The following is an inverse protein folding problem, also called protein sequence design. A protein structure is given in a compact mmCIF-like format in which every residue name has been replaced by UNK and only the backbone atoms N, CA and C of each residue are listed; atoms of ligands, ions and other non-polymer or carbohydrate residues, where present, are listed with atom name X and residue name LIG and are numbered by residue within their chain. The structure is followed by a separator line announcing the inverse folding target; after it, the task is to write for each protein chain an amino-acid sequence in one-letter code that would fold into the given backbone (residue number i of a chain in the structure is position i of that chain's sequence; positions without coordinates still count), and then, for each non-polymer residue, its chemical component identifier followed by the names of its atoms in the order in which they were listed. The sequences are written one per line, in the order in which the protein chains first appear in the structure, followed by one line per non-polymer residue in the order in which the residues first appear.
data_IF_445469882942
#
_entry.id   IF_445469882942
#
_cell.length_a   1.000
_cell.length_b   1.000
_cell.length_c   1.000
_cell.angle_alpha   90.00
_cell.angle_beta   90.00
_cell.angle_gamma   90.00
#
_symmetry.space_group_name_H-M   'P 1'
#
loop_
_entity.id
_entity.type
_entity.pdbx_description
1 polymer ?
2 non-polymer ?
3 water ?
#
# COMPACT_ATOMS: atom_id res chain seq x y z
N UNK A 1 7.14 1.65 -15.01
CA UNK A 1 8.51 1.25 -14.59
C UNK A 1 8.52 0.67 -13.18
N UNK A 2 9.48 -0.22 -12.92
CA UNK A 2 9.66 -0.79 -11.60
C UNK A 2 10.47 0.16 -10.72
N UNK A 3 9.88 0.52 -9.57
CA UNK A 3 10.47 1.44 -8.62
C UNK A 3 11.42 0.69 -7.67
N UNK A 4 11.02 -0.52 -7.27
CA UNK A 4 11.84 -1.36 -6.38
C UNK A 4 11.20 -2.71 -6.17
N UNK A 5 12.02 -3.68 -5.74
CA UNK A 5 11.54 -5.02 -5.41
C UNK A 5 12.03 -5.44 -4.02
N UNK A 6 11.25 -6.29 -3.36
CA UNK A 6 11.61 -6.77 -2.03
C UNK A 6 11.19 -8.22 -1.85
N UNK A 7 12.06 -8.99 -1.20
CA UNK A 7 11.78 -10.38 -0.87
C UNK A 7 12.10 -10.56 0.62
N UNK A 8 11.31 -11.38 1.31
CA UNK A 8 11.61 -11.73 2.70
C UNK A 8 11.26 -13.17 3.02
N UNK A 9 12.14 -13.84 3.74
CA UNK A 9 11.92 -15.21 4.19
C UNK A 9 12.03 -15.29 5.72
N UNK A 10 11.08 -15.97 6.36
CA UNK A 10 11.16 -16.20 7.80
C UNK A 10 10.50 -17.51 8.22
N UNK A 11 11.10 -18.16 9.23
CA UNK A 11 10.56 -19.38 9.79
C UNK A 11 9.37 -19.01 10.68
N UNK A 12 8.20 -19.51 10.32
CA UNK A 12 6.95 -19.19 11.03
C UNK A 12 7.02 -19.50 12.53
N UNK A 13 7.52 -20.70 12.86
CA UNK A 13 7.57 -21.19 14.23
C UNK A 13 8.37 -20.28 15.18
N UNK A 14 9.37 -19.59 14.65
CA UNK A 14 10.21 -18.72 15.48
C UNK A 14 9.72 -17.27 15.58
N UNK A 15 8.54 -17.00 15.00
CA UNK A 15 7.88 -15.69 15.12
C UNK A 15 6.88 -15.74 16.28
N UNK A 16 7.09 -14.89 17.31
CA UNK A 16 6.18 -14.86 18.45
C UNK A 16 4.87 -14.17 18.12
N UNK A 17 3.77 -14.70 18.66
CA UNK A 17 2.43 -14.14 18.47
C UNK A 17 2.30 -12.78 19.17
N UNK A 18 3.14 -12.55 20.18
CA UNK A 18 3.17 -11.31 20.95
C UNK A 18 3.63 -10.11 20.12
N UNK A 19 4.21 -10.37 18.96
CA UNK A 19 4.66 -9.32 18.04
C UNK A 19 3.50 -8.59 17.37
N UNK A 20 2.31 -9.19 17.43
CA UNK A 20 1.09 -8.61 16.87
C UNK A 20 0.84 -7.17 17.32
N UNK A 21 1.10 -6.91 18.60
CA UNK A 21 0.87 -5.58 19.19
C UNK A 21 1.84 -4.53 18.66
N UNK A 22 3.02 -4.95 18.21
CA UNK A 22 4.06 -4.05 17.74
C UNK A 22 4.02 -3.76 16.24
N UNK A 23 3.64 -4.76 15.45
CA UNK A 23 3.74 -4.65 13.99
C UNK A 23 2.42 -4.38 13.24
N UNK A 24 1.29 -4.74 13.86
CA UNK A 24 0.00 -4.65 13.17
C UNK A 24 -0.68 -3.31 13.31
N UNK A 25 -1.29 -2.84 12.23
CA UNK A 25 -2.15 -1.66 12.26
C UNK A 25 -3.54 -2.05 12.74
N UNK A 26 -4.41 -1.05 12.91
CA UNK A 26 -5.75 -1.27 13.48
C UNK A 26 -6.63 -2.19 12.64
N UNK A 27 -6.62 -1.99 11.32
CA UNK A 27 -7.42 -2.82 10.41
C UNK A 27 -6.87 -4.24 10.30
N UNK A 28 -5.55 -4.39 10.45
CA UNK A 28 -4.91 -5.70 10.48
C UNK A 28 -5.28 -6.49 11.74
N UNK A 29 -5.44 -5.77 12.85
CA UNK A 29 -5.88 -6.37 14.13
C UNK A 29 -7.27 -6.95 14.03
N UNK A 30 -8.18 -6.24 13.36
CA UNK A 30 -9.54 -6.72 13.10
C UNK A 30 -9.53 -7.97 12.22
N UNK A 31 -8.62 -8.01 11.25
CA UNK A 31 -8.45 -9.16 10.37
C UNK A 31 -7.79 -10.32 11.12
N UNK A 32 -6.88 -9.99 12.03
CA UNK A 32 -6.17 -10.96 12.87
C UNK A 32 -7.11 -11.76 13.77
N UNK A 33 -8.14 -11.10 14.30
CA UNK A 33 -9.13 -11.75 15.17
C UNK A 33 -9.96 -12.80 14.43
N UNK A 34 -10.16 -12.58 13.13
CA UNK A 34 -10.92 -13.50 12.26
C UNK A 34 -10.12 -14.76 11.94
N UNK A 35 -8.79 -14.64 11.96
CA UNK A 35 -7.90 -15.70 11.51
C UNK A 35 -7.79 -16.90 12.44
N UNK A 36 -7.90 -18.09 11.86
CA UNK A 36 -7.75 -19.35 12.59
C UNK A 36 -6.28 -19.62 12.92
N UNK A 37 -5.42 -19.54 11.90
CA UNK A 37 -3.99 -19.72 12.09
C UNK A 37 -3.32 -18.38 12.39
N UNK A 38 -3.18 -18.10 13.69
CA UNK A 38 -2.74 -16.79 14.18
C UNK A 38 -1.25 -16.56 13.97
N UNK A 39 -0.44 -17.58 14.24
CA UNK A 39 1.01 -17.48 14.12
C UNK A 39 1.46 -17.27 12.67
N UNK A 40 0.77 -17.95 11.76
CA UNK A 40 1.01 -17.78 10.33
C UNK A 40 0.71 -16.37 9.85
N UNK A 41 -0.41 -15.82 10.34
CA UNK A 41 -0.85 -14.48 9.94
C UNK A 41 0.19 -13.43 10.31
N UNK A 42 0.68 -13.51 11.55
CA UNK A 42 1.68 -12.58 12.06
C UNK A 42 2.99 -12.70 11.29
N UNK A 43 3.42 -13.93 11.08
CA UNK A 43 4.63 -14.22 10.32
C UNK A 43 4.53 -13.65 8.90
N UNK A 44 3.37 -13.86 8.27
CA UNK A 44 3.13 -13.36 6.91
C UNK A 44 3.13 -11.84 6.81
N UNK A 45 2.51 -11.18 7.78
CA UNK A 45 2.46 -9.72 7.81
C UNK A 45 3.83 -9.09 8.10
N UNK A 46 4.61 -9.75 8.96
CA UNK A 46 5.98 -9.32 9.22
C UNK A 46 6.82 -9.42 7.95
N UNK A 47 6.70 -10.54 7.25
CA UNK A 47 7.42 -10.78 6.00
C UNK A 47 7.04 -9.77 4.90
N UNK A 48 5.74 -9.49 4.77
CA UNK A 48 5.25 -8.51 3.80
C UNK A 48 5.77 -7.10 4.06
N UNK A 49 5.77 -6.70 5.34
CA UNK A 49 6.25 -5.39 5.76
C UNK A 49 7.76 -5.24 5.53
N UNK A 50 8.52 -6.28 5.86
CA UNK A 50 9.95 -6.33 5.59
C UNK A 50 10.26 -6.24 4.10
N UNK A 51 9.55 -7.04 3.30
CA UNK A 51 9.67 -6.98 1.84
C UNK A 51 9.33 -5.59 1.29
N UNK A 52 8.30 -4.95 1.84
CA UNK A 52 7.91 -3.60 1.41
C UNK A 52 9.04 -2.59 1.64
N UNK A 53 9.60 -2.56 2.84
CA UNK A 53 10.68 -1.63 3.16
C UNK A 53 11.97 -1.91 2.38
N UNK A 54 12.21 -3.17 2.05
CA UNK A 54 13.32 -3.54 1.15
C UNK A 54 13.11 -2.98 -0.25
N UNK A 55 11.87 -3.01 -0.73
CA UNK A 55 11.51 -2.45 -2.04
C UNK A 55 11.68 -0.93 -2.14
N UNK A 56 11.51 -0.23 -1.01
CA UNK A 56 11.73 1.21 -0.94
C UNK A 56 13.19 1.60 -1.10
N UNK A 57 14.09 0.80 -0.55
CA UNK A 57 15.54 1.02 -0.69
C UNK A 57 16.17 1.77 0.47
N UNK A 58 15.39 2.68 1.06
CA UNK A 58 15.87 3.50 2.17
C UNK A 58 15.63 2.81 3.53
N UNK A 59 14.84 1.75 3.51
CA UNK A 59 14.47 1.02 4.72
C UNK A 59 13.53 1.81 5.59
N UNK A 60 13.65 1.66 6.90
CA UNK A 60 12.88 2.44 7.86
C UNK A 60 13.53 3.80 8.09
N UNK A 61 13.24 4.73 7.19
CA UNK A 61 13.75 6.10 7.27
C UNK A 61 13.28 6.80 8.54
N UNK A 62 11.97 7.04 8.62
CA UNK A 62 11.33 7.56 9.83
C UNK A 62 9.98 6.88 10.01
N UNK A 63 9.90 5.64 9.53
CA UNK A 63 8.63 4.91 9.45
C UNK A 63 8.56 3.76 10.43
N UNK A 64 7.33 3.34 10.70
CA UNK A 64 7.06 2.19 11.58
C UNK A 64 6.33 1.11 10.79
N UNK A 65 6.40 -0.13 11.29
CA UNK A 65 5.70 -1.26 10.69
C UNK A 65 4.17 -1.08 10.69
N UNK A 66 3.66 -0.26 11.60
CA UNK A 66 2.24 0.07 11.66
C UNK A 66 1.81 1.09 10.59
N UNK A 67 2.79 1.78 10.00
CA UNK A 67 2.53 2.73 8.91
C UNK A 67 2.15 2.05 7.61
N UNK A 68 2.38 0.74 7.54
CA UNK A 68 2.09 -0.06 6.35
C UNK A 68 1.19 -1.23 6.74
N UNK A 69 0.02 -1.31 6.11
CA UNK A 69 -0.91 -2.39 6.38
C UNK A 69 -1.11 -3.27 5.16
N UNK A 70 -1.28 -4.57 5.40
CA UNK A 70 -1.64 -5.50 4.35
C UNK A 70 -2.99 -6.13 4.68
N UNK A 71 -4.01 -5.64 4.00
CA UNK A 71 -5.38 -6.12 4.17
C UNK A 71 -5.65 -7.20 3.14
N UNK A 72 -6.92 -7.57 2.97
CA UNK A 72 -7.29 -8.59 2.00
C UNK A 72 -8.52 -8.22 1.16
N UNK A 73 -8.37 -8.35 -0.15
CA UNK A 73 -9.47 -8.32 -1.09
C UNK A 73 -9.47 -9.67 -1.80
N UNK A 74 -10.60 -10.36 -1.73
CA UNK A 74 -10.71 -11.77 -2.13
C UNK A 74 -9.84 -12.64 -1.20
N UNK A 75 -8.71 -13.11 -1.72
CA UNK A 75 -7.76 -13.87 -0.92
C UNK A 75 -6.35 -13.30 -0.97
N UNK A 76 -6.17 -12.25 -1.78
CA UNK A 76 -4.87 -11.63 -2.01
C UNK A 76 -4.62 -10.48 -1.03
N UNK A 77 -3.39 -10.38 -0.49
CA UNK A 77 -3.00 -9.23 0.32
C UNK A 77 -3.02 -7.95 -0.52
N UNK A 78 -3.44 -6.84 0.10
CA UNK A 78 -3.47 -5.54 -0.56
C UNK A 78 -2.77 -4.49 0.31
N UNK A 79 -1.90 -3.69 -0.29
CA UNK A 79 -1.16 -2.66 0.42
C UNK A 79 -2.05 -1.48 0.83
N UNK A 80 -1.96 -1.09 2.09
CA UNK A 80 -2.60 0.11 2.60
C UNK A 80 -1.55 0.97 3.30
N UNK A 81 -1.36 2.18 2.78
CA UNK A 81 -0.36 3.10 3.33
C UNK A 81 -1.02 4.16 4.22
N UNK A 82 -0.34 4.51 5.31
CA UNK A 82 -0.81 5.55 6.24
C UNK A 82 0.17 6.70 6.24
N UNK A 83 1.11 6.65 5.32
CA UNK A 83 2.17 7.65 5.19
C UNK A 83 2.61 7.70 3.73
N UNK A 84 3.29 8.78 3.35
CA UNK A 84 3.90 8.87 2.02
C UNK A 84 5.27 8.20 2.01
N UNK A 85 5.42 7.16 1.18
CA UNK A 85 6.67 6.44 1.06
C UNK A 85 7.36 6.67 -0.29
N UNK A 86 6.59 7.18 -1.25
CA UNK A 86 7.10 7.45 -2.60
C UNK A 86 5.97 7.76 -3.56
N UNK A 87 6.29 7.84 -4.85
CA UNK A 87 5.27 8.14 -5.87
C UNK A 87 4.85 6.93 -6.70
N UNK A 88 5.24 5.73 -6.28
CA UNK A 88 4.73 4.51 -6.89
C UNK A 88 3.21 4.48 -6.73
N UNK A 89 2.49 4.06 -7.76
CA UNK A 89 1.03 3.95 -7.64
C UNK A 89 0.53 2.52 -7.69
N UNK A 90 1.45 1.58 -7.90
CA UNK A 90 1.11 0.16 -7.87
C UNK A 90 2.06 -0.62 -6.96
N UNK A 91 1.46 -1.43 -6.10
CA UNK A 91 2.21 -2.38 -5.29
C UNK A 91 1.67 -3.77 -5.60
N UNK A 92 2.50 -4.55 -6.27
CA UNK A 92 2.16 -5.93 -6.60
C UNK A 92 2.77 -6.80 -5.56
N UNK A 93 1.91 -7.47 -4.79
CA UNK A 93 2.36 -8.22 -3.63
C UNK A 93 1.90 -9.68 -3.67
N UNK A 94 2.70 -10.56 -3.08
CA UNK A 94 2.34 -11.97 -2.94
C UNK A 94 2.95 -12.54 -1.68
N UNK A 95 2.25 -13.51 -1.09
CA UNK A 95 2.69 -14.17 0.13
C UNK A 95 2.39 -15.67 0.05
N UNK A 96 3.36 -16.47 0.47
CA UNK A 96 3.20 -17.91 0.58
C UNK A 96 3.85 -18.37 1.87
N UNK A 97 3.31 -19.43 2.47
CA UNK A 97 3.96 -20.06 3.62
C UNK A 97 3.78 -21.54 3.70
N UNK A 98 4.89 -22.23 3.96
CA UNK A 98 4.90 -23.65 4.27
C UNK A 98 6.07 -23.88 5.22
N UNK A 99 5.80 -23.76 6.52
CA UNK A 99 6.83 -23.73 7.58
C UNK A 99 7.68 -22.45 7.53
N UNK A 100 8.12 -22.09 6.33
CA UNK A 100 8.76 -20.81 6.09
C UNK A 100 7.81 -19.92 5.30
N UNK A 101 7.70 -18.66 5.70
CA UNK A 101 6.91 -17.69 4.96
C UNK A 101 7.80 -16.94 3.98
N UNK A 102 7.32 -16.77 2.75
CA UNK A 102 8.04 -15.97 1.75
C UNK A 102 7.11 -14.89 1.19
N UNK A 103 7.54 -13.64 1.30
CA UNK A 103 6.76 -12.50 0.81
C UNK A 103 7.49 -11.77 -0.32
N UNK A 104 6.72 -11.32 -1.29
CA UNK A 104 7.23 -10.61 -2.46
C UNK A 104 6.49 -9.28 -2.61
N UNK A 105 7.24 -8.19 -2.79
CA UNK A 105 6.66 -6.88 -3.07
C UNK A 105 7.38 -6.28 -4.29
N UNK A 106 6.59 -5.90 -5.29
CA UNK A 106 7.11 -5.20 -6.46
C UNK A 106 6.39 -3.86 -6.59
N UNK A 107 7.16 -2.78 -6.50
CA UNK A 107 6.60 -1.43 -6.59
C UNK A 107 6.75 -0.90 -8.02
N UNK A 108 5.65 -0.35 -8.54
CA UNK A 108 5.59 0.09 -9.93
C UNK A 108 5.01 1.50 -10.03
N UNK A 109 5.58 2.30 -10.92
CA UNK A 109 4.98 3.58 -11.29
C UNK A 109 4.42 3.46 -12.71
N UNK A 110 3.10 3.47 -12.82
CA UNK A 110 2.44 3.49 -14.12
C UNK A 110 2.05 4.93 -14.46
N UNK A 111 2.16 5.25 -15.74
CA UNK A 111 1.62 6.49 -16.28
C UNK A 111 0.12 6.50 -16.02
N UNK A 112 -0.37 7.58 -15.40
CA UNK A 112 -1.79 7.73 -15.11
C UNK A 112 -2.27 6.80 -14.00
N UNK A 113 -3.48 6.27 -14.18
CA UNK A 113 -4.12 5.36 -13.22
C UNK A 113 -4.36 5.99 -11.84
N UNK A 114 -4.50 7.31 -11.83
CA UNK A 114 -4.86 8.05 -10.63
C UNK A 114 -6.18 8.76 -10.95
N UNK A 115 -7.24 8.40 -10.22
CA UNK A 115 -8.58 8.90 -10.49
C UNK A 115 -8.98 9.98 -9.48
N UNK A 116 -9.38 11.13 -10.00
CA UNK A 116 -9.74 12.30 -9.19
C UNK A 116 -11.07 12.89 -9.65
N UNK A 117 -11.96 13.19 -8.70
CA UNK A 117 -13.23 13.84 -9.00
C UNK A 117 -13.18 15.32 -8.64
N UNK A 118 -13.56 16.17 -9.60
CA UNK A 118 -13.59 17.62 -9.38
C UNK A 118 -13.76 18.45 -10.64
N UNK A 119 -13.56 19.76 -10.52
CA UNK A 119 -13.69 20.69 -11.64
C UNK A 119 -12.61 20.47 -12.69
N UNK A 120 -13.03 20.34 -13.94
CA UNK A 120 -12.14 20.07 -15.07
C UNK A 120 -11.06 21.14 -15.22
N UNK A 121 -11.47 22.41 -15.13
CA UNK A 121 -10.56 23.55 -15.27
C UNK A 121 -9.52 23.60 -14.16
N UNK A 122 -9.93 23.33 -12.93
CA UNK A 122 -9.04 23.26 -11.77
C UNK A 122 -7.93 22.23 -11.99
N UNK A 123 -8.29 21.06 -12.52
CA UNK A 123 -7.35 19.96 -12.70
C UNK A 123 -6.39 20.18 -13.86
N UNK A 124 -6.88 20.74 -14.96
CA UNK A 124 -6.06 20.97 -16.16
C UNK A 124 -4.98 22.03 -15.98
N UNK A 125 -5.20 22.94 -15.03
CA UNK A 125 -4.20 23.95 -14.67
C UNK A 125 -3.02 23.31 -13.96
N UNK A 126 -3.29 22.26 -13.20
CA UNK A 126 -2.29 21.65 -12.32
C UNK A 126 -1.73 20.33 -12.85
N UNK A 127 -2.57 19.53 -13.50
CA UNK A 127 -2.20 18.19 -13.93
C UNK A 127 -2.44 17.93 -15.40
N UNK A 128 -1.70 16.96 -15.93
CA UNK A 128 -1.96 16.39 -17.25
C UNK A 128 -3.16 15.47 -17.12
N UNK A 129 -4.28 15.89 -17.70
CA UNK A 129 -5.54 15.13 -17.67
C UNK A 129 -5.62 14.22 -18.89
N UNK A 130 -5.91 12.94 -18.66
CA UNK A 130 -5.84 11.92 -19.71
C UNK A 130 -7.20 11.45 -20.22
N UNK A 131 -8.06 10.99 -19.32
CA UNK A 131 -9.36 10.43 -19.69
C UNK A 131 -10.45 10.73 -18.66
N UNK A 132 -11.70 10.67 -19.11
CA UNK A 132 -12.87 10.81 -18.23
C UNK A 132 -13.59 9.47 -18.14
N UNK A 133 -13.96 9.09 -16.91
CA UNK A 133 -14.73 7.88 -16.66
C UNK A 133 -15.85 8.16 -15.67
N UNK A 134 -16.60 7.11 -15.32
CA UNK A 134 -17.70 7.22 -14.35
C UNK A 134 -17.16 7.53 -12.95
N UNK A 135 -15.98 7.01 -12.65
CA UNK A 135 -15.34 7.23 -11.35
C UNK A 135 -14.77 8.64 -11.22
N UNK A 136 -14.34 9.22 -12.32
CA UNK A 136 -13.81 10.59 -12.34
C UNK A 136 -12.81 10.86 -13.46
N UNK A 137 -11.93 11.82 -13.22
CA UNK A 137 -10.87 12.18 -14.17
C UNK A 137 -9.62 11.39 -13.90
N UNK A 138 -9.03 10.84 -14.97
CA UNK A 138 -7.73 10.17 -14.86
C UNK A 138 -6.62 11.19 -15.12
N UNK A 139 -5.72 11.32 -14.16
CA UNK A 139 -4.62 12.26 -14.26
C UNK A 139 -3.26 11.56 -14.15
N UNK A 140 -2.22 12.20 -14.69
CA UNK A 140 -0.86 11.79 -14.43
C UNK A 140 -0.24 12.76 -13.44
N UNK A 141 0.29 12.23 -12.34
CA UNK A 141 1.01 13.03 -11.35
C UNK A 141 2.06 12.18 -10.63
N UNK A 142 3.15 12.84 -10.21
CA UNK A 142 4.19 12.20 -9.42
C UNK A 142 4.06 12.57 -7.95
N UNK A 143 2.95 13.21 -7.59
CA UNK A 143 2.68 13.56 -6.20
C UNK A 143 2.30 12.32 -5.40
N UNK A 144 2.93 12.13 -4.22
CA UNK A 144 2.58 11.04 -3.31
C UNK A 144 1.13 11.17 -2.83
N UNK A 145 0.48 10.03 -2.50
CA UNK A 145 -0.97 9.99 -2.27
C UNK A 145 -1.51 10.96 -1.22
N UNK A 146 -0.81 11.11 -0.09
CA UNK A 146 -1.27 12.00 0.98
C UNK A 146 -1.05 13.48 0.63
N UNK A 147 0.03 13.76 -0.07
CA UNK A 147 0.29 15.10 -0.59
C UNK A 147 -0.80 15.49 -1.59
N UNK A 148 -1.12 14.58 -2.49
CA UNK A 148 -2.19 14.79 -3.48
C UNK A 148 -3.55 14.94 -2.80
N UNK A 149 -3.82 14.08 -1.83
CA UNK A 149 -5.09 14.06 -1.10
C UNK A 149 -5.35 15.39 -0.37
N UNK A 150 -4.31 15.92 0.26
CA UNK A 150 -4.38 17.18 1.01
C UNK A 150 -4.58 18.38 0.08
N UNK A 151 -3.96 18.31 -1.10
CA UNK A 151 -4.08 19.37 -2.10
C UNK A 151 -5.50 19.44 -2.68
N UNK A 152 -6.09 18.27 -2.93
CA UNK A 152 -7.41 18.19 -3.56
C UNK A 152 -8.55 18.52 -2.60
N UNK A 153 -8.45 18.05 -1.36
CA UNK A 153 -9.49 18.27 -0.34
C UNK A 153 -9.56 19.73 0.11
N UNK A 154 -8.50 20.49 -0.13
CA UNK A 154 -8.47 21.93 0.12
C UNK A 154 -9.45 22.66 -0.79
N UNK A 155 -9.58 22.15 -2.02
CA UNK A 155 -10.57 22.63 -2.98
C UNK A 155 -11.81 21.74 -2.91
N UNK A 156 -12.66 21.80 -3.94
CA UNK A 156 -13.82 20.92 -4.04
C UNK A 156 -13.51 19.66 -4.84
N UNK A 157 -12.34 19.09 -4.59
CA UNK A 157 -11.86 17.90 -5.31
C UNK A 157 -11.64 16.71 -4.37
N UNK A 158 -11.68 15.52 -4.95
CA UNK A 158 -11.56 14.28 -4.18
C UNK A 158 -10.70 13.24 -4.92
N UNK A 159 -9.78 12.62 -4.20
CA UNK A 159 -9.01 11.49 -4.72
C UNK A 159 -9.87 10.22 -4.65
N UNK A 160 -10.16 9.66 -5.82
CA UNK A 160 -11.02 8.48 -5.91
C UNK A 160 -10.20 7.19 -5.82
N UNK A 161 -9.18 7.07 -6.68
CA UNK A 161 -8.31 5.91 -6.68
C UNK A 161 -6.88 6.31 -7.02
N UNK A 162 -5.93 5.74 -6.27
CA UNK A 162 -4.51 5.92 -6.53
C UNK A 162 -3.90 4.58 -6.91
N UNK A 163 -3.95 4.25 -8.20
CA UNK A 163 -3.48 2.95 -8.69
C UNK A 163 -4.21 1.81 -8.02
N UNK A 164 -3.46 0.88 -7.42
CA UNK A 164 -4.05 -0.20 -6.62
C UNK A 164 -3.73 -0.09 -5.13
N UNK A 165 -3.23 1.09 -4.73
CA UNK A 165 -2.86 1.37 -3.34
C UNK A 165 -4.09 1.83 -2.56
N UNK A 166 -4.23 1.33 -1.33
CA UNK A 166 -5.26 1.84 -0.42
C UNK A 166 -4.65 2.92 0.48
N UNK A 167 -5.39 3.99 0.70
CA UNK A 167 -4.90 5.14 1.46
C UNK A 167 -5.69 5.33 2.76
N UNK A 168 -4.98 5.29 3.87
CA UNK A 168 -5.59 5.49 5.20
C UNK A 168 -6.43 4.31 5.65
#
# INVERSE_FOLDING_TARGET
MIVGVGIDVLEVERVPEKFAERILGESEKRLFLTRKRRREFIAGRFALKEAFFKALGTGLNGHSFTDVEFLESNGKPVLCVHKDFGFFNYAHVSLSHDRFAVALVVLEKRKGDIIVEGDESFLRKRFEVLERSVEGWEIETSLPPFTLKKLLESSGCRLVRYGNILIGE
#
